data_IF_732481407008
#
_entry.id   IF_732481407008
#
_cell.length_a   1.000
_cell.length_b   1.000
_cell.length_c   1.000
_cell.angle_alpha   90.00
_cell.angle_beta   90.00
_cell.angle_gamma   90.00
#
_symmetry.space_group_name_H-M   'P 1'
#
loop_
_entity.id
_entity.type
_entity.pdbx_description
1 polymer ?
#
# COMPACT_ATOMS: atom_id res chain seq x y z
N UNK A 1 4.73 21.94 -57.44
CA UNK A 1 4.18 22.90 -56.07
C UNK A 1 3.31 21.34 -55.55
N UNK A 2 4.13 21.01 -54.25
CA UNK A 2 3.68 19.62 -53.25
C UNK A 2 3.06 20.30 -52.58
N UNK A 3 2.30 20.05 -51.98
CA UNK A 3 1.85 20.53 -50.18
C UNK A 3 1.97 19.53 -49.39
N UNK A 4 3.30 19.01 -49.50
CA UNK A 4 3.51 17.46 -48.27
C UNK A 4 4.76 17.97 -47.37
N UNK A 5 5.31 19.00 -46.98
CA UNK A 5 6.23 19.02 -46.07
C UNK A 5 5.66 18.83 -44.57
N UNK A 6 4.77 19.58 -44.37
CA UNK A 6 4.23 19.90 -43.04
C UNK A 6 3.83 18.32 -42.36
N UNK A 7 2.81 17.37 -42.82
CA UNK A 7 2.73 16.01 -42.54
C UNK A 7 3.79 15.42 -42.13
N UNK A 8 4.60 15.27 -43.06
CA UNK A 8 6.00 14.61 -42.31
C UNK A 8 6.46 14.19 -41.35
N UNK A 9 6.49 15.73 -40.87
CA UNK A 9 7.47 16.27 -39.53
C UNK A 9 6.33 16.10 -38.53
N UNK A 10 5.29 16.32 -38.28
CA UNK A 10 4.21 15.76 -36.96
C UNK A 10 4.39 14.10 -36.79
N UNK A 11 4.05 13.35 -38.08
CA UNK A 11 4.49 11.64 -37.95
C UNK A 11 6.00 11.33 -37.41
N UNK A 12 6.74 12.24 -37.63
CA UNK A 12 8.16 11.71 -37.15
C UNK A 12 7.84 12.22 -35.56
N UNK A 13 7.51 13.60 -35.43
CA UNK A 13 7.38 13.77 -33.55
C UNK A 13 6.85 13.11 -32.86
N UNK A 14 5.87 12.27 -33.48
CA UNK A 14 4.71 11.14 -32.78
C UNK A 14 5.13 9.84 -32.45
N UNK A 15 6.22 9.05 -33.87
CA UNK A 15 6.86 8.24 -33.41
C UNK A 15 7.75 8.04 -32.19
N UNK A 16 8.77 8.93 -32.59
CA UNK A 16 9.92 9.37 -31.49
C UNK A 16 9.62 9.74 -29.57
N UNK A 17 7.77 10.20 -29.91
CA UNK A 17 7.13 10.12 -28.58
C UNK A 17 6.93 9.16 -27.95
N UNK A 18 6.23 8.16 -28.95
CA UNK A 18 5.95 6.70 -28.63
C UNK A 18 6.50 5.38 -28.33
N UNK A 19 8.12 6.17 -28.85
CA UNK A 19 9.11 4.97 -28.31
C UNK A 19 9.69 5.30 -27.28
N UNK A 20 10.03 6.48 -27.02
CA UNK A 20 10.49 6.89 -25.25
C UNK A 20 9.25 6.53 -24.44
N UNK A 21 8.32 6.28 -24.47
CA UNK A 21 7.29 6.48 -23.98
C UNK A 21 7.39 5.02 -23.16
N UNK A 22 7.55 4.13 -24.12
CA UNK A 22 7.71 2.38 -23.78
C UNK A 22 8.83 1.96 -22.92
N UNK A 23 9.80 2.96 -23.24
CA UNK A 23 11.45 2.42 -22.34
C UNK A 23 11.10 2.49 -21.03
N UNK A 24 10.57 3.77 -20.84
CA UNK A 24 10.43 3.98 -18.95
C UNK A 24 9.60 3.08 -18.34
N UNK A 25 8.66 1.91 -19.17
CA UNK A 25 8.19 0.96 -18.30
C UNK A 25 8.38 -0.24 -18.10
N UNK A 26 9.53 -0.61 -19.23
CA UNK A 26 10.27 -1.94 -18.36
C UNK A 26 11.54 -1.99 -17.67
N UNK A 27 11.75 -1.08 -17.19
CA UNK A 27 12.94 -1.06 -15.75
C UNK A 27 12.46 -0.97 -14.49
N UNK A 28 10.82 -0.78 -14.69
CA UNK A 28 10.58 -0.54 -13.09
C UNK A 28 10.31 -1.92 -12.08
N UNK A 29 10.82 -3.34 -12.90
CA UNK A 29 10.22 -4.29 -11.75
C UNK A 29 12.44 -4.68 -11.30
N UNK A 30 12.37 -3.99 -10.24
CA UNK A 30 13.59 -4.67 -9.91
C UNK A 30 14.51 -6.18 -9.73
N UNK A 31 15.04 -6.68 -10.16
CA UNK A 31 15.79 -7.70 -10.55
C UNK A 31 15.11 -8.39 -9.51
N UNK A 32 14.92 -9.99 -9.30
CA UNK A 32 14.67 -10.69 -8.00
C UNK A 32 15.78 -10.76 -6.99
N UNK A 33 15.69 -9.91 -6.22
CA UNK A 33 16.29 -9.94 -4.91
C UNK A 33 16.89 -11.06 -4.52
N UNK A 34 18.11 -11.35 -3.78
CA UNK A 34 18.29 -12.49 -3.88
C UNK A 34 17.96 -12.24 -2.01
N UNK A 35 17.36 -13.66 -2.00
CA UNK A 35 16.86 -13.73 -0.36
C UNK A 35 18.16 -13.66 0.59
N UNK A 36 18.16 -12.83 1.53
CA UNK A 36 19.01 -12.77 2.37
C UNK A 36 19.13 -13.98 3.62
N UNK A 37 20.13 -14.07 4.52
CA UNK A 37 20.19 -15.20 4.96
C UNK A 37 19.47 -14.89 6.00
N UNK A 38 19.19 -15.76 6.93
CA UNK A 38 18.02 -15.96 8.48
C UNK A 38 18.36 -15.12 8.78
N UNK A 39 19.72 -14.99 9.39
CA UNK A 39 20.09 -13.98 10.69
C UNK A 39 20.31 -12.42 9.97
N UNK A 40 20.53 -12.37 8.63
CA UNK A 40 20.48 -10.77 7.89
C UNK A 40 18.47 -10.65 8.30
N UNK A 41 17.94 -11.58 7.65
CA UNK A 41 16.58 -11.13 7.84
C UNK A 41 16.11 -10.99 9.19
N UNK A 42 16.39 -11.28 10.61
CA UNK A 42 16.14 -11.43 11.78
C UNK A 42 16.59 -10.03 12.16
N UNK A 43 18.19 -9.58 11.82
CA UNK A 43 18.44 -8.69 12.76
C UNK A 43 17.59 -7.15 11.80
N UNK A 44 17.05 -7.08 10.81
CA UNK A 44 16.84 -6.10 9.71
C UNK A 44 14.91 -6.38 10.38
N UNK A 45 14.37 -7.60 10.52
CA UNK A 45 13.13 -7.25 11.37
C UNK A 45 12.97 -6.94 12.52
N UNK A 46 14.24 -6.98 13.58
CA UNK A 46 14.44 -6.68 14.67
C UNK A 46 14.63 -4.99 14.93
N UNK A 47 15.60 -4.59 13.85
CA UNK A 47 15.46 -3.26 13.16
C UNK A 47 13.91 -2.25 13.08
N UNK A 48 13.26 -3.15 12.64
CA UNK A 48 11.39 -2.49 12.04
C UNK A 48 11.18 -2.73 13.28
N UNK A 49 11.44 -3.47 14.32
CA UNK A 49 10.73 -3.34 15.36
C UNK A 49 10.36 -2.43 16.47
N UNK A 50 8.87 -2.08 16.13
CA UNK A 50 8.78 -0.47 17.16
C UNK A 50 8.49 -1.31 18.44
N UNK A 51 9.63 -1.30 19.53
CA UNK A 51 9.21 -1.48 21.03
C UNK A 51 7.98 -1.18 21.43
N UNK A 52 7.72 0.33 21.53
CA UNK A 52 6.86 0.51 22.18
C UNK A 52 5.32 1.11 21.42
N UNK A 53 4.60 0.24 21.10
CA UNK A 53 3.60 0.46 20.13
C UNK A 53 1.99 1.43 21.72
N UNK A 54 1.66 2.36 21.18
CA UNK A 54 0.92 3.08 22.39
C UNK A 54 -0.58 1.60 22.43
N UNK A 55 -1.16 1.30 21.33
CA UNK A 55 -2.35 0.59 21.12
C UNK A 55 -1.92 -0.79 22.11
N UNK A 56 -0.86 -1.29 22.13
CA UNK A 56 -0.01 -2.79 22.71
C UNK A 56 -0.57 -2.37 24.15
N UNK A 57 -0.16 -1.30 25.23
CA UNK A 57 -0.62 -0.49 25.94
C UNK A 57 -1.92 -0.41 26.64
N UNK A 58 -3.08 -0.70 26.14
CA UNK A 58 -4.49 -0.31 26.21
C UNK A 58 -5.06 -1.75 26.74
N UNK A 59 -5.62 -2.07 28.06
CA UNK A 59 -6.18 -2.94 28.48
C UNK A 59 -7.46 -3.42 27.81
N UNK A 60 -7.59 -4.08 26.31
CA UNK A 60 -8.69 -4.25 25.38
C UNK A 60 -9.43 -4.79 26.01
N UNK A 61 -10.88 -4.91 26.10
CA UNK A 61 -11.82 -5.89 26.35
C UNK A 61 -12.23 -6.41 25.33
N UNK A 62 -12.26 -7.73 25.49
CA UNK A 62 -11.99 -9.40 24.47
C UNK A 62 -13.98 -9.02 24.02
N UNK A 63 -14.88 -8.63 25.08
CA UNK A 63 -16.38 -8.59 24.87
C UNK A 63 -16.84 -7.59 24.39
N UNK A 64 -17.52 -7.52 23.41
CA UNK A 64 -18.38 -6.04 22.50
C UNK A 64 -18.94 -6.03 23.74
N UNK A 65 -19.89 -6.51 23.92
CA UNK A 65 -21.06 -6.68 25.47
C UNK A 65 -20.47 -5.91 26.60
N UNK A 66 -19.43 -5.95 27.27
CA UNK A 66 -18.77 -5.75 27.98
C UNK A 66 -18.61 -4.14 27.76
N UNK A 67 -17.78 -3.84 26.40
CA UNK A 67 -16.91 -2.84 26.07
C UNK A 67 -18.08 -1.65 25.94
N UNK A 68 -19.62 -1.97 25.66
CA UNK A 68 -20.93 -1.11 25.05
C UNK A 68 -20.79 -0.82 26.80
N UNK A 69 -21.46 -1.67 27.23
CA UNK A 69 -21.49 -1.63 28.68
C UNK A 69 -21.02 -0.41 29.66
N UNK A 70 -19.51 -0.85 29.29
CA UNK A 70 -18.80 0.31 30.38
C UNK A 70 -19.00 1.81 29.15
N UNK A 71 -19.22 1.64 28.07
CA UNK A 71 -18.49 3.13 27.43
C UNK A 71 -20.27 3.95 27.82
N UNK A 72 -21.68 2.86 28.09
CA UNK A 72 -22.57 3.74 29.04
C UNK A 72 -22.62 3.80 30.01
N UNK A 73 -21.89 3.23 30.78
CA UNK A 73 -21.57 3.61 32.64
C UNK A 73 -20.74 4.75 32.34
N UNK A 74 -19.67 4.98 32.03
CA UNK A 74 -18.79 5.74 31.85
C UNK A 74 -19.08 7.17 31.18
N UNK A 75 -20.15 7.05 30.35
CA UNK A 75 -20.21 8.09 29.01
C UNK A 75 -19.52 8.74 28.46
N UNK A 76 -18.55 7.32 27.72
CA UNK A 76 -17.62 7.59 26.81
C UNK A 76 -17.73 6.93 25.31
N UNK A 77 -17.07 7.89 24.43
CA UNK A 77 -17.22 7.39 23.59
C UNK A 77 -16.15 5.35 23.39
N UNK A 78 -16.67 4.30 22.66
CA UNK A 78 -16.22 3.36 22.06
C UNK A 78 -15.05 3.47 20.76
N UNK A 79 -13.93 2.96 21.33
CA UNK A 79 -13.53 2.48 20.39
C UNK A 79 -12.96 1.09 20.22
N UNK A 80 -13.58 0.78 18.67
CA UNK A 80 -13.85 -1.07 18.22
C UNK A 80 -12.63 -0.99 17.45
N UNK A 81 -11.81 -1.79 17.58
CA UNK A 81 -10.66 -2.70 16.71
C UNK A 81 -10.92 -3.70 16.53
N UNK A 82 -11.40 -3.62 15.06
CA UNK A 82 -11.79 -5.06 14.50
C UNK A 82 -10.57 -5.29 13.45
N UNK A 83 -9.89 -6.18 13.26
CA UNK A 83 -9.32 -6.66 11.87
C UNK A 83 -10.20 -7.71 10.57
N UNK A 84 -10.73 -6.70 9.77
CA UNK A 84 -11.84 -6.85 8.87
C UNK A 84 -10.75 -7.45 8.08
N UNK A 85 -10.49 -8.56 7.69
CA UNK A 85 -9.77 -9.17 6.66
C UNK A 85 -11.08 -9.88 5.02
N UNK A 86 -11.47 -8.54 5.23
CA UNK A 86 -12.48 -8.61 4.08
C UNK A 86 -11.87 -8.32 2.49
N UNK A 87 -11.75 -9.15 1.62
CA UNK A 87 -11.30 -9.10 0.13
C UNK A 87 -11.65 -7.70 -0.41
N UNK A 88 -11.36 -6.84 -0.53
CA UNK A 88 -11.51 -5.27 -1.55
C UNK A 88 -12.92 -5.30 -2.56
N UNK A 89 -13.03 -6.20 -3.00
CA UNK A 89 -14.37 -6.45 -3.35
C UNK A 89 -15.72 -7.15 -2.93
N UNK A 90 -15.46 -7.93 -1.40
CA UNK A 90 -16.66 -8.12 -0.58
C UNK A 90 -17.63 -6.80 -0.29
N UNK A 91 -18.64 -7.04 -1.17
CA UNK A 91 -20.02 -6.11 -1.04
C UNK A 91 -20.67 -6.47 0.25
N UNK A 92 -20.07 -7.22 1.10
CA UNK A 92 -21.42 -7.41 2.50
C UNK A 92 -20.60 -6.81 3.76
N UNK A 93 -21.53 -5.32 3.68
CA UNK A 93 -21.35 -4.53 5.06
C UNK A 93 -22.24 -5.08 6.15
#
# INVERSE_FOLDING_TARGET
MDPYPLRSFIAAHVLIFLTSLSLSRAEQFPAPETIPAFEELKDSVEELRIKNIAWRSIDWNYSILDGLKASQEENKPLIFWCHIDLPADDKRC
#
